data_IF_596861959497
#
_entry.id   IF_596861959497
#
_cell.length_a   1.000
_cell.length_b   1.000
_cell.length_c   1.000
_cell.angle_alpha   90.00
_cell.angle_beta   90.00
_cell.angle_gamma   90.00
#
_symmetry.space_group_name_H-M   'P 1'
#
loop_
_entity.id
_entity.type
_entity.pdbx_description
1 polymer ?
#
# COMPACT_ATOMS: atom_id res chain seq x y z
N UNK A 1 -16.69 -26.95 -5.40
CA UNK A 1 -16.25 -25.30 -5.15
C UNK A 1 -15.22 -25.23 -6.76
N UNK A 2 -15.85 -24.21 -7.25
CA UNK A 2 -15.78 -23.53 -9.05
C UNK A 2 -14.06 -22.85 -8.93
N UNK A 3 -13.53 -23.38 -9.70
CA UNK A 3 -12.03 -22.42 -10.24
C UNK A 3 -12.77 -20.63 -10.18
N UNK A 4 -13.56 -20.26 -10.17
CA UNK A 4 -14.26 -18.90 -10.18
C UNK A 4 -14.42 -18.66 -8.75
N UNK A 5 -15.23 -19.69 -7.77
CA UNK A 5 -15.29 -19.57 -6.10
C UNK A 5 -14.30 -19.61 -5.67
N UNK A 6 -12.97 -19.78 -6.01
CA UNK A 6 -11.40 -19.91 -5.68
C UNK A 6 -10.89 -18.33 -5.88
N UNK A 7 -10.82 -18.35 -7.12
CA UNK A 7 -10.57 -16.83 -7.14
C UNK A 7 -11.45 -15.39 -6.67
N UNK A 8 -12.57 -15.63 -6.24
CA UNK A 8 -13.50 -14.78 -5.27
C UNK A 8 -12.57 -15.16 -3.86
N UNK A 9 -12.91 -15.89 -3.57
CA UNK A 9 -12.05 -16.50 -1.71
C UNK A 9 -10.24 -15.51 -1.48
N UNK A 10 -9.95 -15.74 -2.74
CA UNK A 10 -8.52 -15.43 -2.63
C UNK A 10 -7.90 -13.42 -2.76
N UNK A 11 -9.07 -13.12 -3.69
CA UNK A 11 -9.14 -11.75 -4.08
C UNK A 11 -9.33 -10.87 -2.51
N UNK A 12 -11.08 -11.50 -1.74
CA UNK A 12 -11.01 -10.89 -0.66
C UNK A 12 -9.98 -11.15 0.43
N UNK A 13 -8.73 -12.73 0.99
CA UNK A 13 -7.98 -12.43 1.76
C UNK A 13 -7.01 -11.62 1.32
N UNK A 14 -6.65 -11.46 0.10
CA UNK A 14 -6.00 -10.55 -0.47
C UNK A 14 -6.09 -9.00 0.04
N UNK A 15 -7.34 -8.37 -0.36
CA UNK A 15 -8.07 -7.65 0.68
C UNK A 15 -7.91 -7.00 1.73
N UNK A 16 -8.10 -8.07 2.22
CA UNK A 16 -8.59 -7.62 3.83
C UNK A 16 -6.94 -8.15 4.62
N UNK A 17 -6.03 -8.38 3.92
CA UNK A 17 -4.59 -9.10 4.38
C UNK A 17 -4.05 -7.33 4.32
N UNK A 18 -4.13 -6.73 3.01
CA UNK A 18 -3.89 -5.05 2.66
C UNK A 18 -4.74 -4.00 3.65
N UNK A 19 -5.26 -4.06 3.79
CA UNK A 19 -6.47 -3.78 4.86
C UNK A 19 -5.92 -3.77 6.79
N UNK A 20 -5.38 -5.14 6.65
CA UNK A 20 -5.06 -4.93 8.08
C UNK A 20 -3.52 -4.82 8.31
N UNK A 21 -3.04 -4.10 7.14
CA UNK A 21 -1.46 -3.08 7.41
C UNK A 21 -1.72 -2.33 8.86
N UNK A 22 -0.96 -1.82 9.60
CA UNK A 22 -0.81 -1.42 10.45
C UNK A 22 0.33 0.00 9.99
N UNK A 23 0.07 1.18 11.09
CA UNK A 23 0.28 2.51 10.62
C UNK A 23 2.08 1.74 10.98
N UNK A 24 2.65 0.99 11.86
CA UNK A 24 4.15 0.82 11.88
C UNK A 24 4.36 0.11 10.79
N UNK A 25 3.80 -1.02 10.45
CA UNK A 25 3.83 -1.88 9.01
C UNK A 25 4.58 -0.81 8.14
N UNK A 26 3.90 0.45 7.93
CA UNK A 26 3.60 1.14 6.72
C UNK A 26 4.89 1.86 7.26
N UNK A 27 5.22 2.70 8.45
CA UNK A 27 6.49 3.16 8.25
C UNK A 27 7.97 2.45 8.51
N UNK A 28 7.47 1.52 8.80
CA UNK A 28 9.11 0.37 8.69
C UNK A 28 9.11 0.00 7.04
N UNK A 29 8.07 -0.09 6.33
CA UNK A 29 8.46 -0.13 4.77
C UNK A 29 8.81 0.81 4.33
N UNK A 30 8.21 2.21 4.67
CA UNK A 30 8.81 3.66 4.10
C UNK A 30 10.14 3.30 4.29
N UNK A 31 10.93 3.14 6.05
CA UNK A 31 12.25 3.62 6.48
C UNK A 31 12.96 2.37 5.57
N UNK A 32 12.04 1.59 5.44
CA UNK A 32 13.37 -0.05 4.45
C UNK A 32 13.23 0.09 3.17
N UNK A 33 12.18 1.15 2.15
CA UNK A 33 12.73 1.30 0.75
C UNK A 33 13.16 2.39 0.76
N UNK A 34 13.62 3.67 1.79
CA UNK A 34 14.09 5.08 1.74
C UNK A 34 13.11 5.87 1.12
N UNK A 35 11.66 5.53 1.10
CA UNK A 35 10.54 6.62 0.77
C UNK A 35 10.52 7.17 1.73
N UNK A 36 11.02 8.10 2.82
CA UNK A 36 11.08 9.11 3.41
C UNK A 36 11.92 9.71 3.07
N UNK A 37 13.26 9.73 2.14
CA UNK A 37 13.82 10.45 1.42
C UNK A 37 13.69 11.93 1.20
N UNK A 38 14.73 12.91 1.03
CA UNK A 38 14.30 14.70 1.26
C UNK A 38 13.03 14.69 -0.01
N UNK A 39 12.13 15.48 0.16
CA UNK A 39 11.34 15.97 -1.25
C UNK A 39 12.02 16.45 -1.99
N UNK A 40 11.69 15.39 -3.25
CA UNK A 40 12.52 16.11 -4.73
C UNK A 40 12.28 17.21 -5.16
N UNK A 41 10.88 17.99 -4.91
CA UNK A 41 10.56 19.15 -4.70
C UNK A 41 10.88 20.68 -3.72
N UNK A 42 11.04 20.00 -2.90
CA UNK A 42 11.64 21.43 -1.74
C UNK A 42 13.05 20.91 -0.86
N UNK A 43 13.36 19.23 -1.10
CA UNK A 43 14.44 19.31 -0.20
C UNK A 43 14.20 18.70 1.20
N UNK A 44 13.23 19.53 1.77
CA UNK A 44 12.98 18.87 3.31
C UNK A 44 12.37 17.52 3.54
N UNK A 45 12.96 16.71 4.63
CA UNK A 45 12.63 15.67 4.63
C UNK A 45 11.29 15.57 5.77
N UNK A 46 10.27 16.31 5.87
CA UNK A 46 9.09 16.41 6.87
C UNK A 46 8.10 15.81 5.87
N UNK A 47 7.75 14.68 5.98
CA UNK A 47 6.46 14.31 5.53
C UNK A 47 5.13 13.26 6.77
N UNK A 48 4.16 14.27 6.18
CA UNK A 48 2.68 13.89 6.60
C UNK A 48 2.51 12.24 6.00
N UNK A 49 1.56 11.48 6.75
CA UNK A 49 1.25 10.11 6.47
C UNK A 49 -0.13 10.21 6.67
N UNK A 50 -1.09 10.06 5.88
CA UNK A 50 -2.71 9.78 6.25
C UNK A 50 -3.01 8.41 7.30
N UNK A 51 -3.83 8.83 8.71
CA UNK A 51 -3.97 7.49 9.21
C UNK A 51 -5.36 8.04 9.92
N UNK A 52 -6.21 6.53 10.13
CA UNK A 52 -7.14 7.57 11.23
C UNK A 52 -7.20 6.14 12.49
N UNK A 53 -8.26 5.69 13.47
CA UNK A 53 -8.18 5.20 14.77
C UNK A 53 -8.28 3.74 14.09
N UNK A 54 -8.66 3.55 12.74
CA UNK A 54 -8.13 1.91 12.16
C UNK A 54 -6.56 1.74 11.43
N UNK A 55 -6.61 2.50 11.32
CA UNK A 55 -4.98 2.20 10.68
C UNK A 55 -4.48 3.37 9.83
N UNK A 56 -3.27 3.01 8.47
CA UNK A 56 -2.98 4.07 7.24
C UNK A 56 -4.59 4.49 6.36
N UNK A 57 -4.30 5.49 5.82
CA UNK A 57 -5.24 5.71 4.75
C UNK A 57 -4.92 5.42 3.45
N UNK A 58 -5.96 4.31 2.73
CA UNK A 58 -5.86 3.86 1.49
C UNK A 58 -6.34 4.88 0.48
N UNK A 59 -6.11 5.34 -0.56
CA UNK A 59 -6.78 5.85 -1.69
C UNK A 59 -6.67 4.86 -2.90
N UNK A 60 -7.78 4.77 -4.16
CA UNK A 60 -8.04 3.87 -4.94
C UNK A 60 -8.30 4.20 -5.83
N UNK A 61 -8.13 4.23 -6.91
CA UNK A 61 -7.50 4.21 -7.90
C UNK A 61 -8.68 3.11 -9.44
N UNK A 62 -9.99 3.71 -9.91
CA UNK A 62 -9.84 2.52 -11.12
C UNK A 62 -9.34 2.38 -12.43
N UNK A 63 -9.14 1.31 -12.58
CA UNK A 63 -8.57 1.38 -13.76
C UNK A 63 -9.03 1.09 -15.19
N UNK A 64 -9.40 2.63 -16.14
CA UNK A 64 -10.02 2.15 -17.18
C UNK A 64 -9.94 1.34 -18.21
N UNK A 65 -9.24 0.24 -18.15
CA UNK A 65 -8.65 -0.72 -19.12
C UNK A 65 -8.89 -1.98 -18.46
N UNK A 66 -9.29 -1.93 -17.05
CA UNK A 66 -9.90 -3.29 -16.66
C UNK A 66 -10.75 -2.83 -15.27
N UNK A 67 -11.85 -2.49 -15.56
CA UNK A 67 -13.34 -1.71 -14.42
C UNK A 67 -12.94 -2.03 -13.69
N UNK A 68 -12.72 -3.53 -13.33
CA UNK A 68 -13.26 -4.63 -11.77
C UNK A 68 -11.66 -4.34 -11.19
N UNK A 69 -10.66 -4.30 -11.93
CA UNK A 69 -9.36 -4.12 -10.74
C UNK A 69 -9.19 -2.32 -10.34
N UNK A 70 -8.93 -2.35 -9.23
CA UNK A 70 -8.49 -1.03 -8.54
C UNK A 70 -6.93 -1.39 -7.88
N UNK A 71 -6.43 -0.19 -8.25
CA UNK A 71 -4.91 0.44 -7.56
C UNK A 71 -5.17 0.68 -6.41
N UNK A 72 -4.76 0.32 -5.14
CA UNK A 72 -5.03 0.70 -4.14
C UNK A 72 -3.14 1.57 -3.46
N UNK A 73 -3.74 2.65 -3.09
CA UNK A 73 -2.43 3.05 -2.93
C UNK A 73 -2.60 3.68 -1.16
N UNK A 74 -1.32 3.94 -0.45
CA UNK A 74 -0.85 4.54 0.41
C UNK A 74 -0.47 6.20 0.50
N UNK A 75 -0.71 6.40 0.83
CA UNK A 75 0.38 8.36 0.18
C UNK A 75 0.79 8.69 2.26
N UNK A 76 1.69 9.83 1.20
CA UNK A 76 2.42 10.83 2.04
C UNK A 76 2.44 12.11 1.96
N UNK A 77 2.64 12.96 2.01
CA UNK A 77 2.79 14.51 1.58
C UNK A 77 3.33 14.97 1.92
N UNK A 78 4.54 15.76 1.83
CA UNK A 78 5.64 17.08 1.98
C UNK A 78 5.12 17.83 2.93
N UNK A 79 5.09 18.45 4.58
CA UNK A 79 4.56 19.41 5.21
C UNK A 79 4.82 20.49 4.54
N UNK A 80 6.04 21.20 4.14
CA UNK A 80 6.38 21.96 3.44
C UNK A 80 6.06 22.27 2.26
N UNK A 81 5.66 21.56 0.90
CA UNK A 81 5.30 21.93 -0.39
C UNK A 81 3.95 20.91 -0.99
N UNK A 82 3.13 19.87 -0.22
CA UNK A 82 2.29 19.55 -1.00
C UNK A 82 2.81 18.08 -1.48
N UNK A 83 3.91 18.15 -1.76
CA UNK A 83 4.42 17.32 -2.39
C UNK A 83 4.20 15.59 -2.60
N UNK A 84 3.37 14.96 -3.10
CA UNK A 84 2.93 13.77 -2.81
C UNK A 84 3.81 12.34 -3.17
N UNK A 85 3.96 11.14 -2.18
CA UNK A 85 4.36 9.84 -3.03
C UNK A 85 3.29 8.94 -2.75
N UNK A 86 3.27 8.24 -4.31
CA UNK A 86 2.03 7.20 -3.62
C UNK A 86 2.91 5.86 -3.45
N UNK A 87 2.38 4.98 -2.47
CA UNK A 87 3.08 3.89 -2.25
C UNK A 87 2.06 2.98 -2.63
N UNK A 88 2.52 2.26 -3.54
CA UNK A 88 1.82 0.98 -3.97
C UNK A 88 1.53 -0.39 -3.10
N UNK A 89 -0.14 -0.34 -2.17
CA UNK A 89 -0.30 -0.93 -1.47
C UNK A 89 -0.02 -2.76 -1.82
N UNK A 90 0.13 -2.70 -2.95
CA UNK A 90 0.46 -4.20 -3.18
C UNK A 90 2.13 -4.71 -2.99
N UNK A 91 3.01 -3.56 -3.43
CA UNK A 91 4.49 -4.04 -2.68
C UNK A 91 4.57 -3.77 -1.09
N UNK A 92 3.64 -3.01 -0.03
CA UNK A 92 3.58 -3.10 1.23
C UNK A 92 2.96 -4.45 1.79
N UNK A 93 2.30 -4.80 1.12
CA UNK A 93 1.25 -6.25 1.23
C UNK A 93 1.96 -7.36 1.19
N UNK A 94 3.25 -7.19 0.03
CA UNK A 94 4.21 -8.43 -0.32
C UNK A 94 5.42 -8.14 0.06
N UNK A 95 5.72 -7.03 0.88
CA UNK A 95 6.96 -7.31 2.05
C UNK A 95 6.67 -7.87 3.49
N UNK A 96 5.26 -8.28 3.44
CA UNK A 96 4.69 -8.46 5.14
C UNK A 96 4.29 -10.01 4.48
N UNK A 97 3.44 -10.02 3.71
CA UNK A 97 2.63 -10.99 3.77
C UNK A 97 2.74 -11.89 2.18
N UNK A 98 3.81 -11.23 1.36
CA UNK A 98 4.45 -11.88 0.03
C UNK A 98 5.42 -13.04 0.50
N UNK A 99 6.01 -13.09 1.61
CA UNK A 99 7.13 -13.89 1.83
C UNK A 99 6.56 -15.71 2.04
N UNK A 100 5.28 -16.14 1.82
CA UNK A 100 4.41 -17.21 1.97
C UNK A 100 4.61 -18.18 0.54
N UNK A 101 4.96 -17.54 -0.30
CA UNK A 101 4.75 -18.04 -1.34
C UNK A 101 6.50 -18.98 -2.01
N UNK A 102 6.97 -18.63 -1.30
CA UNK A 102 8.43 -19.21 -2.18
C UNK A 102 8.32 -20.86 -1.01
N UNK A 103 7.71 -21.17 -0.28
CA UNK A 103 7.99 -22.63 0.63
C UNK A 103 7.22 -23.31 -0.12
N UNK A 104 6.99 -23.11 -1.40
CA UNK A 104 5.63 -24.40 -1.74
C UNK A 104 6.21 -24.66 -3.14
N UNK A 105 7.63 -24.29 -3.96
CA UNK A 105 7.99 -25.10 -5.21
C UNK A 105 8.74 -26.03 -4.92
#
# INVERSE_FOLDING_TARGET
>A
MTEADNTIIQRKTLGEQTLSITVEQLLDFITAKGSDSSCEACGAKDWYYAQDDAGPTITTSSNVRSPNTASWFFFMSCNNCANTRFLEAGRVWEHYFGQNKEAAK
#
